data_IF_175313702281
#
_entry.id   IF_175313702281
#
_cell.length_a   1.000
_cell.length_b   1.000
_cell.length_c   1.000
_cell.angle_alpha   90.00
_cell.angle_beta   90.00
_cell.angle_gamma   90.00
#
_symmetry.space_group_name_H-M   'P 1'
#
loop_
_entity.id
_entity.type
_entity.pdbx_description
1 polymer ?
#
# COMPACT_ATOMS: atom_id res chain seq x y z
N UNK A 1 -3.48 -2.89 -29.26
CA UNK A 1 -2.39 -1.57 -28.58
C UNK A 1 -2.22 -1.57 -27.25
N UNK A 2 -2.78 -2.47 -26.16
CA UNK A 2 -2.26 -2.36 -24.61
C UNK A 2 -0.79 -2.95 -25.03
N UNK A 3 -0.80 -4.19 -25.45
CA UNK A 3 0.51 -5.25 -25.71
C UNK A 3 1.82 -4.16 -26.07
N UNK A 4 1.61 -2.84 -27.08
CA UNK A 4 2.62 -2.45 -27.68
C UNK A 4 2.86 -1.81 -26.71
N UNK A 5 2.12 -0.56 -25.92
CA UNK A 5 2.02 0.40 -24.38
C UNK A 5 3.14 -0.72 -23.33
N UNK A 6 2.36 -1.71 -23.13
CA UNK A 6 3.45 -2.81 -22.31
C UNK A 6 4.64 -2.82 -22.39
N UNK A 7 4.90 -3.08 -23.59
CA UNK A 7 6.43 -3.47 -24.27
C UNK A 7 7.05 -2.48 -24.01
N UNK A 8 6.68 -1.09 -23.93
CA UNK A 8 7.64 0.13 -24.39
C UNK A 8 7.93 0.66 -22.86
N UNK A 9 6.86 0.52 -22.05
CA UNK A 9 7.32 0.57 -20.38
C UNK A 9 7.51 -0.64 -20.01
N UNK A 10 7.95 -1.37 -20.32
CA UNK A 10 8.90 -2.44 -20.53
C UNK A 10 10.38 -2.12 -20.50
N UNK A 11 10.58 -2.06 -21.52
CA UNK A 11 12.30 -1.27 -21.83
C UNK A 11 12.36 -0.02 -21.14
N UNK A 12 11.52 1.06 -20.90
CA UNK A 12 11.75 2.48 -20.39
C UNK A 12 12.05 2.26 -18.99
N UNK A 13 11.21 1.17 -18.02
CA UNK A 13 11.37 0.93 -17.04
C UNK A 13 12.27 1.53 -16.00
N UNK A 14 12.57 2.72 -15.06
CA UNK A 14 12.99 3.02 -14.27
C UNK A 14 13.66 1.30 -13.25
N UNK A 15 14.70 1.85 -12.68
CA UNK A 15 15.39 0.05 -12.43
C UNK A 15 15.73 1.02 -10.92
N UNK A 16 15.71 0.62 -9.44
CA UNK A 16 15.95 1.08 -8.03
C UNK A 16 16.44 -0.07 -7.20
N UNK A 17 17.22 -0.16 -6.75
CA UNK A 17 17.42 -0.78 -5.21
C UNK A 17 16.52 -0.38 -4.10
N UNK A 18 16.52 -1.64 -3.45
CA UNK A 18 15.81 -1.59 -2.05
C UNK A 18 16.20 -2.53 -1.16
N UNK A 19 16.58 -1.65 -0.28
CA UNK A 19 17.43 -2.54 0.94
C UNK A 19 15.97 -2.68 2.06
N UNK A 20 15.81 -3.65 2.32
CA UNK A 20 15.13 -3.96 3.13
C UNK A 20 15.45 -3.97 5.07
N UNK A 21 16.78 -3.49 4.72
CA UNK A 21 17.72 -3.38 6.41
C UNK A 21 17.56 -4.46 7.45
N UNK A 22 17.29 -6.24 6.61
CA UNK A 22 17.51 -6.77 7.75
C UNK A 22 18.19 -6.68 8.53
N UNK A 23 19.36 -6.24 8.36
CA UNK A 23 20.43 -6.09 9.96
C UNK A 23 19.40 -5.67 11.38
N UNK A 24 18.80 -4.19 10.81
CA UNK A 24 18.51 -2.79 11.56
C UNK A 24 16.81 -3.99 12.26
N UNK A 25 16.67 -5.39 12.32
CA UNK A 25 15.69 -6.04 12.62
C UNK A 25 15.84 -6.69 14.31
N UNK A 26 17.65 -6.20 14.51
CA UNK A 26 17.97 -7.31 16.02
C UNK A 26 17.35 -6.48 16.95
N UNK A 27 17.34 -5.01 16.81
CA UNK A 27 16.65 -3.80 18.06
C UNK A 27 15.17 -3.65 18.21
N UNK A 28 14.09 -5.02 17.37
CA UNK A 28 12.72 -5.26 16.98
C UNK A 28 12.35 -6.69 17.86
N UNK A 29 10.99 -6.93 17.64
CA UNK A 29 10.13 -7.90 17.68
C UNK A 29 10.72 -9.14 16.73
N UNK A 30 11.22 -10.50 17.49
CA UNK A 30 11.66 -11.49 16.51
C UNK A 30 10.19 -12.06 14.86
N UNK A 31 8.90 -11.28 15.55
CA UNK A 31 8.18 -11.44 14.60
C UNK A 31 8.71 -10.84 12.99
N UNK A 32 9.16 -9.74 13.33
CA UNK A 32 9.55 -8.35 12.17
C UNK A 32 10.50 -9.37 11.21
N UNK A 33 11.82 -10.20 12.04
CA UNK A 33 12.60 -11.08 11.36
C UNK A 33 11.82 -12.35 9.98
N UNK A 34 11.27 -12.69 10.36
CA UNK A 34 9.99 -13.50 9.54
C UNK A 34 9.26 -12.86 8.69
N UNK A 35 8.61 -11.58 9.22
CA UNK A 35 8.40 -10.83 8.22
C UNK A 35 9.24 -10.46 7.01
N UNK A 36 9.89 -9.63 7.40
CA UNK A 36 11.20 -9.53 5.76
C UNK A 36 11.32 -10.43 5.24
N UNK A 37 12.18 -11.26 5.96
CA UNK A 37 12.64 -12.81 5.19
C UNK A 37 11.17 -13.26 4.47
N UNK A 38 10.03 -13.57 4.87
CA UNK A 38 9.01 -13.97 3.55
C UNK A 38 8.62 -13.26 2.78
N UNK A 39 9.28 -12.05 3.03
CA UNK A 39 8.76 -11.15 2.20
C UNK A 39 10.07 -10.92 0.67
N UNK A 40 11.07 -11.50 1.95
CA UNK A 40 12.46 -11.20 0.78
C UNK A 40 11.94 -12.87 -0.33
N UNK A 41 11.95 -13.59 0.32
CA UNK A 41 11.91 -15.02 -0.18
C UNK A 41 10.51 -14.84 -0.95
N UNK A 42 9.38 -14.02 -0.75
CA UNK A 42 8.24 -13.65 -2.23
C UNK A 42 9.17 -13.26 -3.24
N UNK A 43 9.68 -12.06 -2.88
CA UNK A 43 10.50 -11.37 -4.35
C UNK A 43 11.47 -12.18 -4.85
N UNK A 44 12.07 -13.35 -4.46
CA UNK A 44 12.72 -14.05 -5.01
C UNK A 44 12.11 -15.52 -5.84
N UNK A 45 10.55 -15.54 -5.85
CA UNK A 45 9.95 -16.68 -6.58
C UNK A 45 9.66 -16.12 -7.75
N UNK A 46 9.34 -16.75 -9.03
CA UNK A 46 9.03 -16.90 -10.22
C UNK A 46 7.90 -16.89 -10.36
N UNK A 47 7.54 -15.41 -11.17
CA UNK A 47 6.33 -14.38 -11.41
C UNK A 47 5.40 -15.70 -12.18
N UNK A 48 4.35 -16.26 -11.41
CA UNK A 48 3.64 -17.09 -12.58
C UNK A 48 2.85 -17.14 -13.95
N UNK A 49 3.54 -15.71 -14.73
CA UNK A 49 3.62 -15.70 -16.07
C UNK A 49 4.53 -15.21 -16.82
N UNK A 50 5.44 -14.71 -16.04
CA UNK A 50 6.62 -14.79 -16.99
C UNK A 50 8.47 -15.44 -16.12
N UNK A 51 8.33 -16.46 -16.37
CA UNK A 51 8.85 -17.79 -15.42
C UNK A 51 10.51 -17.25 -15.50
N UNK A 52 10.70 -16.33 -16.18
CA UNK A 52 12.13 -15.98 -16.47
C UNK A 52 12.19 -14.47 -15.28
N UNK A 53 11.37 -14.25 -14.77
CA UNK A 53 11.35 -12.85 -13.91
C UNK A 53 10.60 -12.97 -12.49
N UNK A 54 11.31 -12.67 -11.81
CA UNK A 54 11.05 -12.86 -10.24
C UNK A 54 9.64 -12.08 -9.92
N UNK A 55 8.98 -12.13 -9.00
CA UNK A 55 7.42 -11.80 -8.56
C UNK A 55 6.95 -10.64 -8.07
N UNK A 56 8.19 -9.86 -7.68
CA UNK A 56 8.37 -8.81 -7.51
C UNK A 56 9.39 -7.62 -8.25
N UNK A 57 10.52 -8.63 -9.33
CA UNK A 57 11.15 -7.49 -10.05
C UNK A 57 10.57 -6.62 -10.93
N UNK A 58 9.62 -7.11 -11.64
CA UNK A 58 9.52 -6.23 -12.78
C UNK A 58 7.81 -5.26 -12.48
N UNK A 59 7.87 -4.36 -13.50
CA UNK A 59 6.51 -3.69 -13.06
C UNK A 59 5.94 -3.46 -11.33
N UNK A 60 7.06 -3.40 -10.53
CA UNK A 60 5.94 -2.85 -9.15
C UNK A 60 5.70 -1.61 -9.04
N UNK A 61 4.98 -1.53 -8.90
CA UNK A 61 3.88 -0.19 -8.83
C UNK A 61 4.47 0.98 -7.79
N UNK A 62 5.14 1.48 -7.80
CA UNK A 62 6.37 2.18 -6.88
C UNK A 62 6.17 3.82 -7.41
N UNK A 63 6.30 4.59 -6.42
CA UNK A 63 6.23 6.12 -5.99
C UNK A 63 7.35 5.93 -5.09
N UNK A 64 8.86 6.79 -5.96
CA UNK A 64 9.71 7.21 -5.36
C UNK A 64 9.24 8.77 -4.56
N UNK A 65 9.54 8.44 -2.82
CA UNK A 65 8.94 9.61 -2.16
C UNK A 65 10.40 10.76 -2.19
N UNK A 66 9.65 12.27 -2.40
CA UNK A 66 10.64 13.19 -2.41
C UNK A 66 10.56 13.29 -0.81
N UNK A 67 11.64 14.48 -0.77
CA UNK A 67 12.13 14.68 0.72
C UNK A 67 11.19 15.32 1.98
N UNK A 68 10.00 16.04 0.77
CA UNK A 68 8.87 16.84 1.50
C UNK A 68 7.89 16.10 1.17
N UNK A 69 6.89 16.56 2.01
CA UNK A 69 5.48 15.71 2.01
C UNK A 69 4.61 16.48 0.76
N UNK A 70 5.12 18.16 0.65
CA UNK A 70 4.58 18.98 -0.31
C UNK A 70 4.74 18.24 -1.27
N UNK A 71 6.38 18.56 -1.64
CA UNK A 71 6.62 17.94 -3.10
C UNK A 71 5.74 16.64 -3.22
N UNK A 72 5.70 15.52 -2.62
CA UNK A 72 4.73 14.63 -2.64
C UNK A 72 3.33 14.73 -3.46
N UNK A 73 3.13 15.58 -2.45
CA UNK A 73 1.07 16.66 -2.87
C UNK A 73 0.99 16.84 -4.06
N UNK A 74 2.12 17.60 -4.70
CA UNK A 74 2.01 18.34 -5.65
C UNK A 74 2.23 17.13 -7.29
N UNK A 75 2.58 15.54 -6.84
CA UNK A 75 3.54 15.28 -7.78
C UNK A 75 1.90 14.25 -7.87
N UNK A 76 0.87 14.18 -7.07
CA UNK A 76 -0.23 13.68 -7.27
C UNK A 76 -1.22 14.17 -7.91
N UNK A 77 -2.30 13.38 -8.77
CA UNK A 77 -3.46 13.85 -10.12
C UNK A 77 -3.99 14.92 -9.27
N UNK A 78 -4.20 16.48 -10.11
CA UNK A 78 -5.49 17.34 -9.40
C UNK A 78 -6.73 16.49 -9.08
N UNK A 79 -7.04 15.41 -9.84
CA UNK A 79 -8.32 14.79 -9.30
C UNK A 79 -8.29 14.37 -7.96
N UNK A 80 -7.15 13.41 -7.56
CA UNK A 80 -6.91 12.31 -6.43
C UNK A 80 -6.91 13.81 -5.52
N UNK A 81 -5.82 15.07 -5.30
CA UNK A 81 -5.80 16.38 -4.57
C UNK A 81 -7.49 16.88 -4.26
N UNK A 82 -8.33 17.16 -5.28
CA UNK A 82 -9.64 17.23 -4.97
C UNK A 82 -10.21 16.48 -4.22
N UNK A 83 -10.69 14.91 -3.97
CA UNK A 83 -10.84 13.99 -3.44
C UNK A 83 -10.61 14.33 -2.03
N UNK A 84 -9.24 14.43 -1.86
CA UNK A 84 -8.27 14.54 -0.81
C UNK A 84 -9.03 15.74 0.29
N UNK A 85 -9.21 16.66 -0.47
CA UNK A 85 -9.68 17.75 0.08
C UNK A 85 -11.26 17.66 0.28
N UNK A 86 -12.11 17.08 -0.65
CA UNK A 86 -13.59 16.71 -0.42
C UNK A 86 -13.06 16.01 0.92
N UNK A 87 -12.95 14.73 1.31
CA UNK A 87 -12.87 14.31 2.70
C UNK A 87 -12.62 15.40 3.63
N UNK A 88 -11.75 16.25 3.69
CA UNK A 88 -11.16 16.82 4.98
C UNK A 88 -12.49 17.93 4.79
N UNK A 89 -12.98 18.65 3.91
CA UNK A 89 -14.00 19.59 4.21
C UNK A 89 -15.50 18.53 5.05
N UNK A 90 -15.10 17.16 4.59
CA UNK A 90 -16.55 16.68 5.08
C UNK A 90 -16.42 15.81 6.65
N UNK A 91 -14.95 16.17 7.38
CA UNK A 91 -15.14 15.96 8.77
C UNK A 91 -14.16 14.28 9.01
N UNK A 92 -13.95 13.80 7.68
CA UNK A 92 -13.35 12.52 7.70
C UNK A 92 -12.15 12.76 8.54
N UNK A 93 -11.77 11.90 9.07
CA UNK A 93 -9.95 11.82 9.79
C UNK A 93 -9.02 10.65 9.21
N UNK A 94 -8.01 10.95 9.08
CA UNK A 94 -6.79 9.62 8.70
C UNK A 94 -5.81 9.36 10.60
N UNK A 95 -6.00 8.25 11.07
CA UNK A 95 -5.94 7.97 11.67
C UNK A 95 -4.69 6.40 12.13
N UNK A 96 -3.25 6.59 12.70
CA UNK A 96 -2.70 5.30 12.79
C UNK A 96 -3.61 4.31 13.82
N UNK A 97 -4.43 3.33 13.58
CA UNK A 97 -5.33 2.55 14.12
C UNK A 97 -4.64 1.13 14.78
N UNK A 98 -5.43 0.90 16.08
CA UNK A 98 -5.56 -0.37 16.83
C UNK A 98 -6.34 -1.31 15.97
N UNK A 99 -6.30 -1.73 14.93
CA UNK A 99 -6.85 -2.78 13.95
C UNK A 99 -8.00 -3.51 15.05
N UNK A 100 -7.84 -3.93 16.13
CA UNK A 100 -8.78 -4.93 16.97
C UNK A 100 -10.22 -4.05 17.55
N UNK A 101 -9.77 -2.69 17.67
CA UNK A 101 -10.59 -1.81 18.29
C UNK A 101 -11.66 -1.91 16.85
N UNK A 102 -11.29 -1.92 15.88
CA UNK A 102 -12.18 -1.94 14.67
C UNK A 102 -12.85 -3.14 13.66
N UNK A 103 -12.84 -4.56 14.07
CA UNK A 103 -12.92 -5.31 13.78
C UNK A 103 -14.65 -5.52 13.17
N UNK A 104 -15.49 -4.93 14.14
CA UNK A 104 -17.04 -4.65 13.24
C UNK A 104 -17.25 -3.66 12.42
N UNK A 105 -16.47 -2.99 12.25
CA UNK A 105 -16.24 -1.42 11.19
C UNK A 105 -15.28 -2.13 9.77
N UNK A 106 -14.46 -3.27 10.00
CA UNK A 106 -13.92 -3.46 9.15
C UNK A 106 -14.84 -4.89 8.69
N UNK A 107 -15.30 -5.81 9.10
CA UNK A 107 -16.79 -6.28 8.14
C UNK A 107 -17.63 -5.77 8.07
N UNK A 108 -18.09 -4.84 8.37
CA UNK A 108 -18.91 -3.60 7.84
C UNK A 108 -18.38 -3.56 6.49
N UNK A 109 -17.00 -2.87 6.29
CA UNK A 109 -16.37 -2.44 5.34
C UNK A 109 -16.24 -3.58 3.87
N UNK A 110 -15.72 -4.61 4.48
CA UNK A 110 -15.54 -5.74 3.43
C UNK A 110 -17.42 -6.50 2.56
N UNK A 111 -17.71 -6.54 3.67
CA UNK A 111 -19.85 -6.49 3.19
C UNK A 111 -19.93 -5.84 2.15
N UNK A 112 -19.66 -4.27 2.65
CA UNK A 112 -20.25 -3.14 1.59
C UNK A 112 -19.86 -3.29 0.08
N UNK A 113 -18.90 -4.05 -0.48
CA UNK A 113 -18.78 -4.20 -1.63
C UNK A 113 -18.42 -5.65 -2.02
N UNK A 114 -19.26 -6.51 -2.90
CA UNK A 114 -18.37 -7.68 -3.33
C UNK A 114 -17.60 -7.69 -4.80
N UNK A 115 -17.79 -7.06 -5.14
CA UNK A 115 -16.79 -6.40 -6.65
C UNK A 115 -15.79 -5.02 -5.98
N UNK A 116 -14.69 -5.33 -6.17
CA UNK A 116 -14.11 -4.21 -5.86
C UNK A 116 -12.87 -3.83 -7.51
N UNK A 117 -11.34 -4.77 -6.87
CA UNK A 117 -10.25 -4.65 -7.87
C UNK A 117 -10.78 -5.92 -9.09
N UNK A 118 -12.24 -6.46 -8.93
CA UNK A 118 -11.92 -8.05 -9.07
C UNK A 118 -13.19 -8.72 -7.86
N UNK A 119 -13.61 -9.77 -8.45
CA UNK A 119 -14.58 -10.32 -7.45
C UNK A 119 -13.15 -10.55 -6.28
N UNK A 120 -14.43 -9.76 -5.22
CA UNK A 120 -13.42 -10.32 -3.79
C UNK A 120 -13.81 -12.07 -3.18
N UNK A 121 -12.41 -12.58 -2.63
CA UNK A 121 -12.91 -13.97 -2.46
C UNK A 121 -13.83 -14.25 -1.21
N UNK A 122 -14.77 -15.65 -1.19
CA UNK A 122 -16.15 -15.06 -0.08
C UNK A 122 -15.43 -15.68 1.29
N UNK A 123 -14.30 -15.91 1.49
CA UNK A 123 -13.96 -15.28 2.93
C UNK A 123 -13.15 -14.25 3.41
N UNK A 124 -13.35 -13.41 2.55
CA UNK A 124 -13.27 -12.26 2.71
C UNK A 124 -14.50 -11.13 2.68
N UNK A 125 -15.52 -11.56 1.69
CA UNK A 125 -16.87 -10.83 1.95
C UNK A 125 -17.62 -11.44 3.75
N UNK A 126 -17.55 -12.67 3.71
CA UNK A 126 -18.73 -13.38 4.12
C UNK A 126 -17.95 -14.40 5.85
N UNK A 127 -16.81 -14.15 5.51
CA UNK A 127 -15.72 -14.81 6.70
C UNK A 127 -15.59 -13.53 7.85
N UNK A 128 -15.34 -14.71 8.73
CA UNK A 128 -14.94 -13.89 10.46
C UNK A 128 -13.64 -13.08 9.49
N UNK A 129 -13.57 -11.81 10.31
CA UNK A 129 -12.44 -11.03 10.59
C UNK A 129 -11.85 -11.55 12.08
N UNK A 130 -10.94 -11.97 11.62
CA UNK A 130 -9.96 -12.23 12.63
C UNK A 130 -9.12 -11.19 13.17
N UNK A 131 -8.80 -10.90 14.43
CA UNK A 131 -7.76 -10.05 15.18
C UNK A 131 -6.89 -10.59 14.94
N UNK A 132 -6.10 -9.21 14.41
CA UNK A 132 -4.40 -8.88 14.34
C UNK A 132 -3.66 -9.46 16.19
N UNK A 133 -3.14 -10.69 15.42
CA UNK A 133 -1.98 -10.96 16.92
C UNK A 133 -0.51 -10.47 16.33
N UNK A 134 -0.17 -9.28 15.66
CA UNK A 134 1.06 -9.27 15.38
C UNK A 134 1.35 -8.23 16.27
N UNK A 135 2.65 -8.19 17.08
CA UNK A 135 3.56 -7.78 18.13
C UNK A 135 3.58 -6.46 17.54
N UNK A 136 3.77 -5.27 18.32
CA UNK A 136 3.69 -3.82 17.97
C UNK A 136 5.50 -3.67 18.19
N UNK A 137 5.89 -3.00 17.08
CA UNK A 137 6.94 -2.73 16.61
C UNK A 137 7.82 -2.06 17.95
N UNK A 138 9.59 -1.91 18.43
CA UNK A 138 9.67 -1.43 18.56
C UNK A 138 10.75 0.13 18.06
N UNK A 139 10.71 -0.31 16.69
CA UNK A 139 11.99 0.48 15.59
C UNK A 139 10.47 0.95 14.60
N UNK A 140 11.59 2.29 14.10
CA UNK A 140 10.51 2.61 12.36
C UNK A 140 11.40 1.85 11.61
N UNK A 141 12.22 1.24 11.10
CA UNK A 141 13.01 0.63 10.47
C UNK A 141 11.88 -0.91 9.81
N UNK A 142 11.13 -1.46 10.56
CA UNK A 142 10.42 -2.59 10.68
C UNK A 142 9.18 -2.42 10.91
N UNK A 143 7.90 -2.40 10.44
CA UNK A 143 6.57 -2.27 10.87
C UNK A 143 5.27 -2.90 10.06
N UNK A 144 4.03 -3.27 10.84
CA UNK A 144 3.07 -3.38 10.11
C UNK A 144 1.86 -2.75 10.42
N UNK A 145 1.98 -1.11 10.29
CA UNK A 145 0.85 -0.34 10.38
C UNK A 145 -0.62 -0.86 10.15
N UNK A 146 -1.75 -0.53 10.78
CA UNK A 146 -2.59 -0.19 10.27
C UNK A 146 -3.29 0.65 10.40
N UNK A 147 -3.68 1.38 8.96
CA UNK A 147 -3.95 2.89 9.04
C UNK A 147 -5.77 2.87 8.20
N UNK A 148 -6.34 3.97 8.94
CA UNK A 148 -7.76 4.27 8.93
C UNK A 148 -7.94 5.43 8.54
N UNK A 149 -9.43 5.14 8.27
CA UNK A 149 -10.40 6.83 8.07
C UNK A 149 -11.13 6.55 8.55
N UNK A 150 -11.87 7.68 9.71
CA UNK A 150 -12.83 7.66 10.74
C UNK A 150 -13.34 8.82 10.16
N UNK A 151 -14.60 8.38 10.93
CA UNK A 151 -16.20 9.39 10.32
C UNK A 151 -16.90 9.28 11.68
N UNK A 152 -17.16 10.25 12.67
CA UNK A 152 -17.84 10.26 13.93
C UNK A 152 -17.67 8.63 13.98
N UNK A 153 -16.79 8.98 15.03
CA UNK A 153 -16.45 7.50 15.81
C UNK A 153 -16.35 5.98 14.70
N UNK A 154 -16.28 6.25 14.19
CA UNK A 154 -16.56 4.78 12.95
C UNK A 154 -15.41 4.64 11.60
N UNK A 155 -14.71 3.50 11.71
CA UNK A 155 -13.63 3.54 10.62
C UNK A 155 -14.49 2.90 9.30
N UNK A 156 -14.22 3.97 8.61
CA UNK A 156 -14.86 3.95 7.29
C UNK A 156 -13.79 3.44 5.83
N UNK A 157 -12.58 3.39 6.37
CA UNK A 157 -11.99 2.73 5.11
C UNK A 157 -10.51 2.48 6.46
N UNK A 158 -9.75 1.56 5.87
CA UNK A 158 -8.83 1.04 6.23
C UNK A 158 -7.36 0.72 5.28
N UNK A 159 -6.13 0.61 5.37
CA UNK A 159 -5.13 -0.40 5.02
C UNK A 159 -4.28 -0.64 5.90
N UNK A 160 -3.35 -1.99 5.64
CA UNK A 160 -2.48 -2.36 6.33
C UNK A 160 -1.03 -2.53 5.60
N UNK A 161 0.12 -2.04 6.06
CA UNK A 161 1.09 -1.49 5.34
C UNK A 161 2.51 -2.72 5.61
N UNK A 162 3.15 -3.29 4.85
CA UNK A 162 4.69 -3.58 5.27
C UNK A 162 5.45 -2.51 5.29
N UNK A 163 6.03 -2.16 6.72
CA UNK A 163 7.39 -1.50 6.45
C UNK A 163 8.24 -2.30 6.86
N UNK A 164 9.45 -1.85 5.65
CA UNK A 164 10.81 -2.86 5.89
C UNK A 164 11.64 -1.90 5.13
N UNK A 165 12.95 -1.10 5.93
CA UNK A 165 13.99 -0.86 5.37
C UNK A 165 13.59 0.68 4.56
N UNK A 166 13.69 0.60 3.63
CA UNK A 166 13.57 2.00 2.48
C UNK A 166 12.00 1.29 1.57
N UNK A 167 11.35 0.64 1.97
CA UNK A 167 10.07 0.56 1.55
C UNK A 167 8.87 0.31 2.61
N UNK A 168 7.63 1.37 2.21
CA UNK A 168 6.53 1.02 2.53
C UNK A 168 5.37 0.47 1.45
N UNK A 169 5.21 -0.60 2.02
CA UNK A 169 3.99 -1.38 0.93
C UNK A 169 2.92 -1.69 1.43
N UNK A 170 1.88 -0.93 0.49
CA UNK A 170 0.17 -1.13 0.69
C UNK A 170 0.11 -2.30 0.40
N UNK A 171 -0.38 -3.45 1.29
CA UNK A 171 -1.01 -4.39 0.98
C UNK A 171 -2.70 -4.74 0.67
N UNK A 172 -3.09 -4.13 1.53
CA UNK A 172 -4.77 -4.49 1.74
C UNK A 172 -5.28 -3.04 2.29
N UNK A 173 -6.00 -2.44 1.00
CA UNK A 173 -6.90 -1.28 1.03
C UNK A 173 -8.22 -1.06 0.78
N UNK A 174 -9.19 -0.94 1.54
CA UNK A 174 -10.21 -0.92 1.33
C UNK A 174 -11.66 0.02 2.29
N UNK A 175 -12.35 0.87 1.62
CA UNK A 175 -13.22 2.01 1.67
C UNK A 175 -14.74 1.36 1.66
N UNK A 176 -15.33 2.09 2.34
CA UNK A 176 -16.72 1.38 2.66
C UNK A 176 -17.73 2.26 1.69
N UNK A 177 -18.73 1.01 0.91
CA UNK A 177 -18.99 1.42 -0.83
C UNK A 177 -19.65 3.30 -0.58
N UNK A 178 -20.82 2.97 0.61
CA UNK A 178 -21.43 4.27 1.07
C UNK A 178 -21.07 5.82 1.24
N UNK A 179 -19.30 5.35 1.12
CA UNK A 179 -18.27 6.61 1.62
C UNK A 179 -17.23 6.72 0.85
N UNK A 180 -17.33 5.82 -0.61
CA UNK A 180 -16.64 6.17 -1.81
C UNK A 180 -16.68 7.71 -2.53
N UNK A 181 -17.64 8.01 -2.61
CA UNK A 181 -17.57 9.00 -3.87
C UNK A 181 -17.12 10.18 -2.88
N UNK A 182 -17.06 10.40 -0.98
CA UNK A 182 -16.21 11.02 -0.62
C UNK A 182 -14.85 11.36 -0.14
N UNK A 183 -13.80 10.39 -1.17
CA UNK A 183 -12.96 10.56 -1.70
C UNK A 183 -12.14 9.80 0.04
N UNK A 184 -12.81 8.93 0.87
CA UNK A 184 -12.37 8.29 1.16
C UNK A 184 -10.58 7.60 1.50
N UNK A 185 -10.90 7.25 0.03
CA UNK A 185 -9.56 5.87 -0.54
C UNK A 185 -8.22 6.88 -0.69
N UNK A 186 -8.65 8.08 -1.70
CA UNK A 186 -8.03 9.24 -1.85
C UNK A 186 -7.26 9.76 -1.04
N UNK A 187 -7.84 9.96 0.49
CA UNK A 187 -7.34 10.42 1.47
C UNK A 187 -6.31 9.39 2.28
N UNK A 188 -6.68 8.31 2.59
CA UNK A 188 -5.94 7.23 3.20
C UNK A 188 -4.59 7.25 2.47
N UNK A 189 -4.66 6.87 1.27
CA UNK A 189 -3.35 6.70 0.31
C UNK A 189 -2.32 7.63 0.73
N UNK A 190 -3.10 9.50 0.74
CA UNK A 190 -1.94 10.81 0.89
C UNK A 190 -1.73 10.54 2.28
N UNK A 191 -2.61 10.37 3.03
CA UNK A 191 -1.88 10.33 4.51
C UNK A 191 -1.05 9.32 4.99
N UNK A 192 -1.50 8.09 4.75
CA UNK A 192 -0.68 7.17 4.47
C UNK A 192 0.67 7.23 3.99
N UNK A 193 1.20 7.77 2.97
CA UNK A 193 2.23 8.14 2.40
C UNK A 193 2.67 9.40 3.09
N UNK A 194 2.29 10.37 3.72
CA UNK A 194 2.48 11.44 4.89
C UNK A 194 3.21 10.83 5.95
N UNK A 195 2.44 10.07 6.50
CA UNK A 195 2.83 9.02 7.83
C UNK A 195 4.22 8.61 7.36
N UNK A 196 4.48 7.72 6.23
CA UNK A 196 5.19 7.23 6.17
C UNK A 196 6.79 8.16 5.48
N UNK A 197 6.65 9.33 4.94
CA UNK A 197 7.38 10.42 5.53
C UNK A 197 7.93 10.63 6.36
N UNK A 198 6.91 10.62 7.52
CA UNK A 198 7.48 11.74 8.58
C UNK A 198 7.81 10.30 9.98
N UNK A 199 7.18 9.07 9.89
CA UNK A 199 7.12 8.22 10.71
C UNK A 199 8.18 7.17 10.67
N UNK A 200 9.00 7.21 9.28
CA UNK A 200 9.79 5.97 9.12
C UNK A 200 10.77 6.61 7.92
N UNK A 201 12.00 7.09 8.98
CA UNK A 201 13.05 7.97 7.84
C UNK A 201 13.51 7.20 6.83
N UNK A 202 13.48 5.58 6.79
CA UNK A 202 14.01 5.45 5.91
C UNK A 202 13.62 5.01 4.41
N UNK A 203 12.24 5.07 4.85
CA UNK A 203 11.17 4.71 3.69
C UNK A 203 11.87 5.84 2.71
N UNK A 204 11.96 5.46 1.75
CA UNK A 204 12.18 5.92 0.36
C UNK A 204 11.12 5.69 -0.67
N UNK A 205 10.22 4.59 -0.51
CA UNK A 205 9.85 4.07 -1.93
C UNK A 205 8.23 3.88 -0.97
N UNK A 206 7.25 4.26 -1.76
CA UNK A 206 5.47 4.21 -1.18
C UNK A 206 5.20 3.18 -2.53
N UNK A 207 4.76 1.78 -1.92
CA UNK A 207 4.22 0.93 -3.30
C UNK A 207 3.04 0.49 -2.99
N UNK A 208 2.40 -0.31 -4.15
CA UNK A 208 1.17 -0.77 -4.14
C UNK A 208 1.21 -1.69 -5.40
N UNK A 209 1.44 -3.63 -5.08
CA UNK A 209 1.35 -4.34 -5.74
C UNK A 209 2.12 -4.23 -7.22
N UNK A 210 1.81 -4.50 -7.83
CA UNK A 210 2.34 -4.90 -9.23
C UNK A 210 1.69 -4.21 -10.82
N UNK A 211 2.09 -3.09 -11.39
CA UNK A 211 1.18 -2.17 -11.80
C UNK A 211 1.11 -3.07 -13.79
N UNK A 212 1.81 -4.21 -14.15
CA UNK A 212 1.25 -4.67 -15.21
C UNK A 212 0.09 -6.26 -14.20
N UNK A 213 -0.47 -7.03 -15.30
CA UNK A 213 -1.74 -7.37 -14.70
C UNK A 213 -2.94 -6.82 -14.20
N UNK A 214 -2.33 -5.46 -13.98
CA UNK A 214 -3.87 -4.44 -13.41
C UNK A 214 -4.53 -4.14 -14.56
N UNK A 215 -6.27 -4.02 -14.24
CA UNK A 215 -6.91 -3.26 -15.57
C UNK A 215 -6.79 -2.08 -15.75
N UNK A 216 -7.11 -1.43 -16.69
CA UNK A 216 -6.92 -0.21 -17.16
C UNK A 216 -6.95 0.74 -16.13
N UNK A 217 -8.61 0.59 -15.24
CA UNK A 217 -8.69 1.39 -14.94
C UNK A 217 -8.01 1.73 -13.29
N UNK A 218 -7.89 0.53 -12.77
CA UNK A 218 -6.70 0.19 -11.65
C UNK A 218 -5.06 0.89 -12.16
N UNK A 219 -4.34 1.20 -13.42
CA UNK A 219 -3.61 1.49 -13.65
C UNK A 219 -3.59 3.17 -13.64
N UNK A 220 -4.69 3.58 -14.12
CA UNK A 220 -5.08 4.84 -14.08
C UNK A 220 -5.22 5.19 -12.37
N UNK A 221 -5.65 4.68 -12.39
CA UNK A 221 -5.83 4.52 -10.50
C UNK A 221 -4.40 4.53 -9.73
N UNK A 222 -3.53 3.85 -9.97
CA UNK A 222 -2.11 3.95 -9.67
C UNK A 222 -1.40 5.26 -9.86
N UNK A 223 -1.52 5.40 -11.14
CA UNK A 223 -0.93 6.58 -12.08
C UNK A 223 -1.07 7.93 -11.32
N UNK A 224 -2.38 7.89 -10.60
CA UNK A 224 -2.98 9.53 -9.92
C UNK A 224 -1.57 9.55 -8.63
N UNK A 225 -1.47 8.10 -7.70
CA UNK A 225 -0.61 8.55 -6.91
C UNK A 225 0.90 8.57 -6.99
N UNK A 226 1.03 8.58 -8.36
CA UNK A 226 2.67 8.25 -8.61
C UNK A 226 3.31 7.18 -8.64
N UNK A 227 2.26 6.03 -8.57
CA UNK A 227 2.63 4.87 -8.70
C UNK A 227 2.86 4.23 -9.86
N UNK A 228 4.21 4.32 -10.80
CA UNK A 228 4.47 4.05 -11.88
C UNK A 228 5.22 2.47 -12.21
N UNK A 229 5.39 1.71 -12.86
CA UNK A 229 5.86 0.47 -12.62
C UNK A 229 7.32 0.75 -12.89
N UNK A 230 8.26 -0.32 -11.87
CA UNK A 230 9.52 -0.12 -11.61
C UNK A 230 10.24 -1.75 -11.85
N UNK A 231 11.64 -1.86 -12.29
CA UNK A 231 12.45 -2.90 -11.96
C UNK A 231 13.04 -2.97 -10.74
N UNK A 232 12.77 -3.29 -9.74
CA UNK A 232 13.52 -3.64 -8.26
C UNK A 232 14.05 -4.85 -8.05
N UNK A 233 15.55 -4.43 -7.46
CA UNK A 233 16.61 -5.27 -7.30
C UNK A 233 16.13 -4.74 -5.52
N UNK A 234 16.03 -6.24 -5.20
CA UNK A 234 15.79 -5.98 -3.52
C UNK A 234 17.00 -6.98 -2.42
N UNK A 235 17.32 -5.97 -1.30
CA UNK A 235 18.87 -6.22 -0.82
C UNK A 235 17.76 -6.79 0.43
N UNK A 236 18.98 -7.43 1.29
CA UNK A 236 18.55 -8.24 2.33
C UNK A 236 19.80 -7.72 3.23
N UNK A 237 20.20 -6.55 3.33
CA UNK A 237 21.00 -6.37 4.23
C UNK A 237 20.65 -5.53 5.48
#
# INVERSE_FOLDING_TARGET
>A
MQLIEDIKMFAGMPKVCIDLMYNAVAGNDPFYAGVVRDFFEQTQKRHSRLRLARQFEYGVALCSLPGKFDEYYMLIESSARRNYKKAERLGYRFERIAYNKYLDDVRKIRQSAIVRQGQMPESLVHGEVTPCSNPLSKTNVHDYPFFGIIKEGKLVAYTNCLVSGEVCMIEHMFGHASYQQDGIVPMLIIETARYAMTGYPNVRYFTYGTFFGAGQTMRRFKKKFGFIPHRVEWLLD
#
